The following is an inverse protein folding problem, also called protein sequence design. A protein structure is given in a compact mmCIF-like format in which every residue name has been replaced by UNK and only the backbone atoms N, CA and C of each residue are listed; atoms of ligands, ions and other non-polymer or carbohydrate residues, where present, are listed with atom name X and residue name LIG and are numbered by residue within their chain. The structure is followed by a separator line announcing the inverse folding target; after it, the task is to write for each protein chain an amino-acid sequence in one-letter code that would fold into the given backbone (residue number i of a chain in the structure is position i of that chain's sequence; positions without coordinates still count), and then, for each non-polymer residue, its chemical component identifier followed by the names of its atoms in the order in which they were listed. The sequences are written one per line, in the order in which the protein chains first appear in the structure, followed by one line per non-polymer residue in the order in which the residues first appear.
data_IF_375726485531
#
_entry.id   IF_375726485531
#
_cell.length_a   1.000
_cell.length_b   1.000
_cell.length_c   1.000
_cell.angle_alpha   90.00
_cell.angle_beta   90.00
_cell.angle_gamma   90.00
#
_symmetry.space_group_name_H-M   'P 1'
#
loop_
_entity.id
_entity.type
_entity.pdbx_description
1 polymer ?
#
# COMPACT_ATOMS: atom_id res chain seq x y z
N UNK A 1 -11.07 30.60 -23.97
CA UNK A 1 -12.18 30.33 -23.83
C UNK A 1 -12.11 28.44 -24.73
N UNK A 2 -11.96 28.14 -25.37
CA UNK A 2 -11.56 26.91 -25.87
C UNK A 2 -10.37 26.31 -25.09
N UNK A 3 -9.75 25.86 -24.43
CA UNK A 3 -9.05 25.35 -23.48
C UNK A 3 -9.78 24.95 -21.96
N UNK A 4 -10.36 26.08 -21.66
CA UNK A 4 -11.31 25.95 -20.08
C UNK A 4 -12.13 24.99 -20.77
N UNK A 5 -12.84 24.59 -21.95
CA UNK A 5 -13.92 23.93 -22.20
C UNK A 5 -13.57 22.57 -21.73
N UNK A 6 -11.83 22.47 -22.41
CA UNK A 6 -11.37 20.79 -22.32
C UNK A 6 -10.88 20.81 -20.53
N UNK A 7 -10.89 21.38 -19.45
CA UNK A 7 -10.49 21.46 -18.33
C UNK A 7 -9.28 22.19 -18.38
N UNK A 8 -8.43 22.64 -19.48
CA UNK A 8 -7.36 23.31 -19.00
C UNK A 8 -7.39 24.79 -18.65
N UNK A 9 -6.99 25.57 -17.44
CA UNK A 9 -6.66 26.93 -17.03
C UNK A 9 -5.43 27.13 -17.11
N UNK A 10 -5.41 28.07 -17.97
CA UNK A 10 -4.17 29.10 -18.39
C UNK A 10 -4.73 30.90 -17.44
N UNK A 11 -3.65 30.85 -16.46
CA UNK A 11 -3.51 31.96 -15.45
C UNK A 11 -3.26 33.63 -16.41
N UNK A 12 -3.87 33.84 -17.40
CA UNK A 12 -3.58 35.06 -18.71
C UNK A 12 -2.38 34.55 -19.80
N UNK A 13 -2.35 35.48 -20.76
CA UNK A 13 -2.09 35.59 -22.34
C UNK A 13 -1.01 35.62 -22.06
N UNK A 14 0.40 35.82 -21.40
CA UNK A 14 1.85 35.43 -21.06
C UNK A 14 1.94 34.19 -21.31
N UNK A 15 1.64 33.38 -20.20
CA UNK A 15 1.44 31.95 -20.07
C UNK A 15 0.98 31.13 -21.23
N UNK A 16 0.30 31.47 -22.05
CA UNK A 16 -0.73 30.91 -23.10
C UNK A 16 0.49 30.81 -24.53
N UNK A 17 1.10 32.40 -24.62
CA UNK A 17 2.18 32.40 -25.50
C UNK A 17 3.66 31.25 -25.14
N UNK A 18 3.77 31.87 -23.96
CA UNK A 18 5.26 30.82 -23.51
C UNK A 18 5.12 29.72 -23.61
N UNK A 19 4.00 28.79 -23.12
CA UNK A 19 3.57 27.55 -23.66
C UNK A 19 3.53 26.84 -25.22
N UNK A 20 3.23 27.71 -25.88
CA UNK A 20 3.70 27.68 -27.60
C UNK A 20 4.68 27.72 -28.07
N UNK A 21 6.01 27.61 -27.07
CA UNK A 21 7.49 28.13 -27.67
C UNK A 21 8.45 27.09 -26.92
N UNK A 22 7.78 26.03 -25.89
CA UNK A 22 7.85 25.16 -24.87
C UNK A 22 8.66 24.04 -25.51
N UNK A 23 9.85 23.62 -25.16
CA UNK A 23 10.44 22.59 -26.05
C UNK A 23 10.74 21.05 -25.31
N UNK A 24 10.33 21.40 -23.90
CA UNK A 24 10.82 20.08 -22.88
C UNK A 24 9.73 20.40 -21.51
N UNK A 25 9.11 19.23 -21.55
CA UNK A 25 8.15 19.04 -19.99
C UNK A 25 9.37 18.55 -19.18
N UNK A 26 9.34 18.57 -17.99
CA UNK A 26 9.42 18.02 -16.84
C UNK A 26 8.14 17.65 -15.89
N UNK A 27 8.25 16.92 -15.51
CA UNK A 27 6.81 16.03 -14.85
C UNK A 27 6.97 15.50 -13.68
N UNK A 28 6.03 16.15 -12.57
CA UNK A 28 6.56 15.80 -10.87
C UNK A 28 5.54 14.00 -11.31
N UNK A 29 6.36 13.32 -10.76
CA UNK A 29 5.70 11.93 -10.58
C UNK A 29 4.13 12.04 -9.75
N UNK A 30 4.69 11.65 -8.34
CA UNK A 30 3.49 11.71 -7.33
C UNK A 30 1.94 12.95 -7.39
N UNK A 31 0.87 12.43 -7.80
CA UNK A 31 -0.09 13.53 -7.71
C UNK A 31 -0.20 14.13 -9.40
N UNK A 32 0.87 13.89 -9.94
CA UNK A 32 0.45 14.40 -11.80
C UNK A 32 0.79 12.95 -12.68
N UNK A 33 1.55 12.84 -12.51
CA UNK A 33 1.59 10.91 -13.57
C UNK A 33 1.17 9.72 -12.66
N UNK A 34 1.29 9.80 -11.55
CA UNK A 34 0.39 8.70 -10.18
C UNK A 34 -0.37 9.56 -9.68
N UNK A 35 -1.69 8.96 -8.77
CA UNK A 35 -2.85 9.50 -8.28
C UNK A 35 -2.39 9.98 -6.70
N UNK A 36 -1.17 9.51 -6.16
CA UNK A 36 -0.65 9.72 -5.22
C UNK A 36 -1.16 8.76 -3.98
N UNK A 37 -2.09 7.72 -4.33
CA UNK A 37 -2.67 6.79 -3.56
C UNK A 37 -1.77 5.43 -3.54
N UNK A 38 -1.28 4.75 -3.02
CA UNK A 38 -0.99 3.13 -2.74
C UNK A 38 -2.06 2.31 -3.17
N UNK A 39 -1.85 1.02 -3.58
CA UNK A 39 -2.64 0.13 -4.18
C UNK A 39 -1.83 -1.28 -4.20
N UNK A 40 -2.97 -1.81 -3.54
CA UNK A 40 -2.47 -3.86 -3.01
C UNK A 40 -2.31 -4.12 -4.81
N UNK A 41 -1.19 -4.08 -5.89
CA UNK A 41 -1.74 -4.71 -6.87
C UNK A 41 -1.11 -6.44 -7.51
N UNK A 42 -0.41 -7.02 -6.14
CA UNK A 42 -0.32 -8.39 -6.31
C UNK A 42 0.27 -8.65 -5.33
N UNK A 43 -0.45 -9.97 -4.69
CA UNK A 43 -0.43 -10.84 -3.62
C UNK A 43 0.28 -11.98 -3.97
N UNK A 44 1.38 -12.42 -3.53
CA UNK A 44 2.04 -13.67 -3.71
C UNK A 44 2.24 -14.73 -2.64
N UNK A 45 1.58 -15.51 -2.35
CA UNK A 45 1.89 -16.44 -1.40
C UNK A 45 2.20 -17.82 -1.40
N UNK A 46 2.93 -18.00 -0.50
CA UNK A 46 3.92 -19.32 -0.45
C UNK A 46 4.41 -19.88 0.59
N UNK A 47 4.41 -21.36 0.07
CA UNK A 47 4.16 -22.65 0.59
C UNK A 47 2.58 -23.18 1.07
N UNK A 48 2.56 -24.44 1.14
CA UNK A 48 1.18 -24.87 0.89
C UNK A 48 0.26 -24.95 2.06
N UNK A 49 0.80 -24.47 3.65
CA UNK A 49 -0.36 -24.67 4.80
C UNK A 49 -0.98 -23.25 5.07
N UNK A 50 -1.19 -22.17 3.95
CA UNK A 50 -1.90 -21.20 3.74
C UNK A 50 -2.63 -20.34 2.85
N UNK A 51 -4.25 -20.65 2.62
CA UNK A 51 -4.80 -20.20 1.66
C UNK A 51 -4.64 -19.31 1.59
N UNK A 52 -4.94 -18.42 0.39
CA UNK A 52 -4.88 -16.87 -0.07
C UNK A 52 -5.66 -15.92 1.26
N UNK A 53 -6.97 -16.52 1.12
CA UNK A 53 -7.60 -15.70 2.03
C UNK A 53 -7.23 -15.54 3.66
N UNK A 54 -7.19 -16.85 4.19
CA UNK A 54 -6.05 -16.50 5.66
C UNK A 54 -5.32 -15.91 5.38
N UNK A 55 -3.82 -15.34 4.23
CA UNK A 55 -2.82 -14.30 4.10
C UNK A 55 -3.35 -13.05 4.30
N UNK A 56 -4.62 -12.87 3.47
CA UNK A 56 -5.51 -11.88 3.80
C UNK A 56 -5.97 -11.32 4.86
N UNK A 57 -6.65 -12.22 5.69
CA UNK A 57 -7.23 -11.81 7.11
C UNK A 57 -6.09 -11.74 8.19
N UNK A 58 -5.17 -12.14 7.52
CA UNK A 58 -4.09 -11.82 8.92
C UNK A 58 -3.38 -10.47 8.47
N UNK A 59 -3.06 -10.31 7.23
CA UNK A 59 -2.82 -8.79 6.97
C UNK A 59 -3.69 -8.01 7.73
N UNK A 60 -5.08 -7.73 6.76
CA UNK A 60 -5.84 -6.74 7.21
C UNK A 60 -5.60 -7.01 8.93
N UNK A 61 -6.07 -7.98 9.72
CA UNK A 61 -5.97 -7.52 11.03
C UNK A 61 -4.95 -7.06 11.31
N UNK A 62 -3.35 -7.18 11.11
CA UNK A 62 -2.24 -6.85 11.55
C UNK A 62 -2.10 -4.96 11.33
N UNK A 63 -2.27 -4.74 9.89
CA UNK A 63 -2.45 -3.59 8.98
C UNK A 63 -3.69 -2.18 9.89
N UNK A 64 -4.53 -2.85 10.29
CA UNK A 64 -6.05 -1.95 10.62
C UNK A 64 -5.57 -0.88 11.48
N UNK A 65 -4.62 -1.64 12.49
CA UNK A 65 -4.09 -0.51 13.64
C UNK A 65 -3.27 0.59 13.04
N UNK A 66 -2.35 -0.02 11.77
CA UNK A 66 -1.24 1.35 11.46
C UNK A 66 -1.90 2.51 10.61
N UNK A 67 -1.28 3.73 11.06
CA UNK A 67 -1.64 4.79 10.51
C UNK A 67 -0.79 5.32 9.32
N UNK A 68 -0.03 4.66 8.50
CA UNK A 68 0.80 4.71 7.46
C UNK A 68 -0.07 4.10 6.07
N UNK A 69 -0.20 5.07 5.26
CA UNK A 69 -1.20 5.45 3.41
C UNK A 69 -0.97 3.50 3.16
N UNK A 70 0.42 3.17 3.43
CA UNK A 70 0.48 1.93 3.05
C UNK A 70 -0.13 0.63 3.70
N UNK A 71 -0.72 0.76 5.23
CA UNK A 71 -1.39 -0.17 5.82
C UNK A 71 -2.70 0.13 5.23
N UNK A 72 -3.20 1.16 5.03
CA UNK A 72 -4.77 1.42 4.50
C UNK A 72 -4.81 0.86 3.69
N UNK A 73 -3.49 0.97 2.26
CA UNK A 73 -3.71 0.38 0.70
C UNK A 73 -3.68 -0.41 0.98
N UNK A 74 -3.27 -1.64 1.83
CA UNK A 74 -3.67 -3.05 2.36
C UNK A 74 -4.48 -3.45 2.52
N UNK A 75 -4.96 -3.01 3.41
CA UNK A 75 -6.50 -3.13 4.22
C UNK A 75 -7.61 -2.79 2.96
N UNK A 76 -7.42 -1.92 2.48
CA UNK A 76 -8.35 -1.43 0.97
C UNK A 76 -8.39 -2.24 0.02
N UNK A 77 -7.07 -3.06 -0.45
CA UNK A 77 -6.67 -4.29 -1.16
C UNK A 77 -7.61 -5.27 -0.93
N UNK A 78 -7.33 -5.73 0.69
CA UNK A 78 -8.28 -6.96 1.00
C UNK A 78 -9.11 -7.00 0.84
N UNK A 79 -9.75 -5.83 1.04
CA UNK A 79 -11.41 -5.31 1.04
C UNK A 79 -11.64 -5.42 -0.32
N UNK A 80 -11.56 -4.99 -1.22
CA UNK A 80 -11.58 -5.47 -2.61
C UNK A 80 -11.39 -6.57 -3.05
N UNK A 81 -10.39 -7.56 -2.32
CA UNK A 81 -10.89 -9.16 -3.20
C UNK A 81 -11.78 -9.62 -2.17
N UNK A 82 -13.13 -8.89 -1.44
CA UNK A 82 -13.80 -9.12 -0.95
C UNK A 82 -13.96 -10.40 0.02
N UNK A 83 -12.43 -10.60 0.89
CA UNK A 83 -12.23 -11.21 2.16
C UNK A 83 -12.58 -10.51 2.79
N UNK A 84 -13.57 -11.36 4.14
CA UNK A 84 -14.35 -10.54 5.45
C UNK A 84 -13.51 -10.97 6.21
N UNK A 85 -12.78 -10.61 7.27
CA UNK A 85 -12.33 -10.48 8.66
C UNK A 85 -13.54 -11.10 9.68
N UNK A 86 -13.15 -12.30 9.87
CA UNK A 86 -14.24 -12.93 11.05
C UNK A 86 -13.91 -11.85 12.35
N UNK A 87 -15.42 -12.06 13.03
CA UNK A 87 -15.22 -10.88 14.19
C UNK A 87 -14.45 -11.71 15.41
N UNK A 88 -13.85 -13.39 15.13
CA UNK A 88 -13.66 -14.21 16.02
C UNK A 88 -12.25 -13.82 15.89
N UNK A 89 -11.83 -13.11 15.26
CA UNK A 89 -9.93 -13.05 14.76
C UNK A 89 -9.94 -11.26 15.00
N UNK A 90 -8.88 -11.57 16.34
CA UNK A 90 -8.44 -10.28 16.61
C UNK A 90 -7.36 -10.35 17.19
N UNK A 91 -5.96 -9.47 16.91
CA UNK A 91 -4.78 -9.69 16.71
C UNK A 91 -4.53 -8.90 18.97
N UNK A 92 -4.15 -9.83 19.40
CA UNK A 92 -2.88 -10.03 21.03
C UNK A 92 -1.56 -9.58 20.41
N UNK A 93 -0.67 -9.00 21.39
CA UNK A 93 0.24 -8.43 22.31
C UNK A 93 0.94 -7.67 20.86
N UNK A 94 0.17 -6.66 20.01
CA UNK A 94 0.72 -5.93 18.53
C UNK A 94 2.15 -4.59 19.02
N UNK A 95 2.56 -5.40 18.53
CA UNK A 95 3.89 -4.37 18.77
C UNK A 95 4.28 -3.71 17.60
N UNK A 96 4.62 -2.45 17.21
CA UNK A 96 5.14 -1.69 15.99
C UNK A 96 6.32 -1.72 16.28
N UNK A 97 7.05 -2.24 15.29
CA UNK A 97 8.88 -2.16 15.49
C UNK A 97 9.45 -1.01 14.37
N UNK A 98 9.80 -0.03 14.63
CA UNK A 98 10.77 1.12 14.30
C UNK A 98 11.02 0.70 12.71
N UNK A 99 10.88 1.33 11.70
CA UNK A 99 11.36 1.17 10.51
C UNK A 99 11.18 -0.52 9.70
N UNK A 100 11.05 -0.68 10.78
CA UNK A 100 10.86 -2.66 10.25
C UNK A 100 9.40 -3.29 10.04
N UNK A 101 8.17 -3.01 11.06
CA UNK A 101 6.87 -3.26 10.44
C UNK A 101 6.15 -3.39 11.73
N UNK A 102 5.67 -4.31 11.75
CA UNK A 102 4.59 -4.77 13.16
C UNK A 102 4.72 -6.68 12.99
N UNK A 103 4.73 -6.99 14.54
CA UNK A 103 4.51 -8.05 15.00
C UNK A 103 3.10 -8.27 16.11
N UNK A 104 2.71 -9.48 15.73
CA UNK A 104 1.45 -9.46 16.72
C UNK A 104 1.17 -11.21 17.00
N UNK A 105 0.11 -11.74 17.44
CA UNK A 105 -0.39 -13.04 17.62
C UNK A 105 -2.06 -13.05 17.53
N UNK A 106 -2.12 -13.96 16.41
CA UNK A 106 -3.59 -14.34 15.64
C UNK A 106 -3.85 -16.07 16.39
N UNK A 107 -4.97 -16.37 16.99
CA UNK A 107 -5.37 -17.25 17.10
C UNK A 107 -4.16 -18.64 18.08
N UNK A 108 -3.04 -17.76 18.73
CA UNK A 108 -1.90 -18.51 18.69
C UNK A 108 -0.81 -18.69 18.22
N UNK A 109 -1.11 -18.54 16.56
CA UNK A 109 0.16 -18.04 15.84
C UNK A 109 0.42 -16.49 16.13
N UNK A 110 2.21 -16.81 16.01
CA UNK A 110 2.90 -15.38 16.04
C UNK A 110 2.71 -14.98 14.56
N UNK A 111 2.34 -13.72 14.53
CA UNK A 111 2.37 -13.22 12.59
C UNK A 111 3.19 -11.47 12.78
N UNK A 112 3.95 -12.13 11.51
CA UNK A 112 4.89 -10.38 11.33
C UNK A 112 4.38 -9.86 9.97
N UNK A 113 4.23 -8.56 9.53
CA UNK A 113 3.87 -7.96 8.77
C UNK A 113 5.36 -6.77 8.64
N UNK A 114 6.23 -6.65 7.66
CA UNK A 114 7.04 -5.77 7.90
C UNK A 114 7.89 -6.13 6.32
N UNK A 115 9.02 -5.23 6.28
CA UNK A 115 10.09 -4.96 5.12
C UNK A 115 11.39 -6.35 5.44
N UNK A 116 12.41 -6.18 4.57
CA UNK A 116 13.51 -7.16 4.37
C UNK A 116 14.35 -7.38 5.66
N UNK A 117 14.16 -6.19 6.52
CA UNK A 117 14.94 -5.81 7.44
C UNK A 117 14.43 -6.69 8.52
N UNK A 118 13.02 -7.05 8.83
CA UNK A 118 12.35 -7.59 9.89
C UNK A 118 12.83 -9.10 9.55
N UNK A 119 12.16 -9.57 8.30
CA UNK A 119 12.28 -11.12 7.96
C UNK A 119 14.08 -11.48 8.40
N UNK A 120 14.95 -10.39 7.78
CA UNK A 120 16.78 -10.91 8.02
C UNK A 120 16.94 -11.14 9.35
N UNK A 121 16.47 -10.28 10.28
CA UNK A 121 16.65 -10.25 11.37
C UNK A 121 16.04 -11.50 12.34
N UNK A 122 14.87 -12.07 11.70
CA UNK A 122 14.08 -13.46 11.71
C UNK A 122 15.04 -14.68 11.41
N UNK A 123 15.91 -14.54 10.70
CA UNK A 123 16.33 -15.92 9.89
C UNK A 123 15.49 -16.38 8.76
N UNK A 124 14.55 -15.79 8.25
CA UNK A 124 12.84 -16.36 7.68
C UNK A 124 13.54 -15.56 6.28
N UNK A 125 14.52 -14.90 5.89
CA UNK A 125 14.40 -13.96 5.10
C UNK A 125 14.89 -15.44 3.69
N UNK A 126 15.85 -15.23 3.72
CA UNK A 126 16.41 -16.92 2.91
C UNK A 126 14.83 -18.34 2.93
N UNK A 127 14.03 -18.43 3.14
CA UNK A 127 12.98 -19.31 3.15
C UNK A 127 11.93 -18.66 1.86
N UNK A 128 12.23 -17.40 1.51
CA UNK A 128 11.01 -16.60 0.56
C UNK A 128 11.76 -17.28 -0.63
N UNK A 129 10.74 -17.68 -1.71
CA UNK A 129 11.58 -18.17 -3.49
C UNK A 129 11.44 -17.27 -4.19
#
# INVERSE_FOLDING_TARGET
AATAQNGVLVKGGAHLEALGQLKHVCFDKTGTLTAGDYKLLKLNVFGNKSKRQDVLQYLALMEDRATHPLAKSLVDGVKAEGVTIPTSLFVKDHTFLAGEGVEGSINGKKVYVGNERLFRRLGMFESIP
#
